data_IF_567409172229
#
_entry.id   IF_567409172229
#
_cell.length_a   1.000
_cell.length_b   1.000
_cell.length_c   1.000
_cell.angle_alpha   90.00
_cell.angle_beta   90.00
_cell.angle_gamma   90.00
#
_symmetry.space_group_name_H-M   'P 1'
#
loop_
_entity.id
_entity.type
_entity.pdbx_description
1 polymer ?
#
# COMPACT_ATOMS: atom_id res chain seq x y z
N UNK A 1 4.85 -13.92 10.05
CA UNK A 1 4.36 -14.89 9.74
C UNK A 1 3.90 -14.53 8.27
N UNK A 2 3.31 -15.41 7.52
CA UNK A 2 3.47 -15.25 5.97
C UNK A 2 2.23 -14.20 5.59
N UNK A 3 2.30 -13.50 4.75
CA UNK A 3 1.33 -12.94 4.40
C UNK A 3 0.66 -13.75 3.17
N UNK A 4 -0.89 -12.70 3.07
CA UNK A 4 -1.48 -13.47 1.96
C UNK A 4 -2.41 -12.36 1.29
N UNK A 5 -1.73 -12.98 -0.01
CA UNK A 5 -2.20 -11.76 -1.61
C UNK A 5 -3.46 -12.63 -1.59
N UNK A 6 -4.40 -11.76 -2.22
CA UNK A 6 -5.44 -12.41 -2.52
C UNK A 6 -5.41 -13.19 -4.03
N UNK A 7 -6.33 -14.17 -3.98
CA UNK A 7 -6.01 -15.30 -5.36
C UNK A 7 -7.17 -14.78 -6.54
N UNK A 8 -7.00 -14.73 -7.43
CA UNK A 8 -7.81 -14.39 -8.61
C UNK A 8 -9.19 -15.90 -8.39
N UNK A 9 -9.86 -15.19 -9.22
CA UNK A 9 -10.85 -16.01 -9.05
C UNK A 9 -10.79 -17.18 -10.15
N UNK A 10 -11.55 -18.21 -10.02
CA UNK A 10 -11.20 -19.51 -11.11
C UNK A 10 -12.22 -18.90 -12.32
N UNK A 11 -12.85 -18.35 -12.91
CA UNK A 11 -12.86 -17.12 -13.82
C UNK A 11 -12.16 -16.42 -14.61
N UNK A 12 -11.05 -15.83 -13.39
CA UNK A 12 -10.60 -15.17 -14.14
C UNK A 12 -8.78 -15.18 -14.87
N UNK A 13 -8.55 -16.50 -14.19
CA UNK A 13 -7.77 -17.18 -14.66
C UNK A 13 -5.99 -16.76 -14.85
N UNK A 14 -5.66 -16.84 -13.52
CA UNK A 14 -3.84 -16.05 -13.40
C UNK A 14 -3.27 -16.14 -12.35
N UNK A 15 -2.59 -16.24 -11.79
CA UNK A 15 -1.61 -15.46 -11.15
C UNK A 15 -1.92 -14.12 -10.41
N UNK A 16 -1.13 -13.91 -9.28
CA UNK A 16 -1.36 -12.76 -8.82
C UNK A 16 -0.66 -11.56 -9.73
N UNK A 17 0.40 -12.28 -9.82
CA UNK A 17 1.26 -11.19 -10.90
C UNK A 17 1.02 -10.74 -12.02
N UNK A 18 0.24 -11.74 -12.72
CA UNK A 18 -0.33 -11.53 -14.32
C UNK A 18 -1.56 -10.42 -13.85
N UNK A 19 -2.39 -10.77 -13.27
CA UNK A 19 -3.15 -9.37 -12.67
C UNK A 19 -2.70 -7.87 -12.40
N UNK A 20 -1.76 -8.04 -11.63
CA UNK A 20 -1.00 -7.05 -11.10
C UNK A 20 -1.02 -6.08 -12.48
N UNK A 21 0.38 -6.86 -13.12
CA UNK A 21 0.44 -6.52 -14.37
C UNK A 21 -0.12 -5.90 -15.26
N UNK A 22 -1.47 -6.55 -15.52
CA UNK A 22 -2.96 -5.93 -16.11
C UNK A 22 -3.71 -4.86 -15.76
N UNK A 23 -3.49 -5.01 -14.53
CA UNK A 23 -4.32 -3.48 -13.71
C UNK A 23 -3.49 -2.55 -13.97
N UNK A 24 -1.87 -2.70 -14.08
CA UNK A 24 -0.92 -1.65 -14.02
C UNK A 24 -0.92 -0.98 -15.81
N UNK A 25 -1.09 -1.99 -16.39
CA UNK A 25 -1.26 -1.93 -18.20
C UNK A 25 -2.59 -1.18 -18.33
N UNK A 26 -3.77 -1.89 -18.10
CA UNK A 26 -5.24 -1.23 -18.40
C UNK A 26 -4.99 0.09 -17.90
N UNK A 27 -5.06 0.32 -16.65
CA UNK A 27 -4.31 1.70 -15.75
C UNK A 27 -4.04 2.77 -16.63
N UNK A 28 -2.79 1.87 -17.49
CA UNK A 28 -1.91 3.10 -18.00
C UNK A 28 -2.65 3.82 -19.10
N UNK A 29 -3.33 2.92 -19.76
CA UNK A 29 -4.01 2.67 -21.04
C UNK A 29 -5.32 3.98 -20.78
N UNK A 30 -5.88 3.56 -19.56
CA UNK A 30 -7.24 4.16 -19.26
C UNK A 30 -6.57 6.00 -19.26
N UNK A 31 -5.78 6.07 -17.94
CA UNK A 31 -5.03 7.01 -17.65
C UNK A 31 -4.32 8.18 -19.16
N UNK A 32 -3.62 7.61 -19.95
CA UNK A 32 -3.92 8.31 -21.69
C UNK A 32 -4.84 8.94 -22.30
N UNK A 33 -5.82 7.82 -21.81
CA UNK A 33 -6.74 8.56 -22.44
C UNK A 33 -7.65 9.82 -21.79
N UNK A 34 -7.53 9.23 -20.11
CA UNK A 34 -7.95 10.55 -19.25
C UNK A 34 -7.40 11.70 -19.40
N UNK A 35 -5.77 11.57 -19.34
CA UNK A 35 -4.90 12.89 -19.99
C UNK A 35 -5.46 13.71 -21.60
N UNK A 36 -6.21 13.04 -22.23
CA UNK A 36 -6.87 13.62 -23.59
C UNK A 36 -7.89 14.32 -23.26
N UNK A 37 -9.11 14.84 -22.33
CA UNK A 37 -9.57 15.44 -21.62
C UNK A 37 -9.35 16.42 -21.41
N UNK A 38 -11.08 17.42 -21.48
CA UNK A 38 -10.50 19.16 -21.52
C UNK A 38 -11.45 19.18 -20.33
N UNK A 39 -12.34 18.22 -19.38
CA UNK A 39 -12.66 18.73 -18.27
C UNK A 39 -12.54 18.18 -17.26
N UNK A 40 -12.07 18.80 -16.19
CA UNK A 40 -11.74 18.13 -14.64
C UNK A 40 -10.71 17.51 -14.85
N UNK A 41 -9.61 17.75 -15.80
CA UNK A 41 -8.82 16.82 -16.26
C UNK A 41 -7.89 16.41 -14.96
N UNK A 42 -7.09 17.72 -14.14
CA UNK A 42 -6.23 17.31 -13.04
C UNK A 42 -7.24 16.51 -11.97
N UNK A 43 -8.27 16.48 -11.80
CA UNK A 43 -9.22 15.82 -10.71
C UNK A 43 -9.02 14.48 -11.16
N UNK A 44 -9.72 14.15 -12.42
CA UNK A 44 -9.53 12.43 -13.21
C UNK A 44 -8.43 12.04 -13.10
N UNK A 45 -6.94 12.57 -13.19
CA UNK A 45 -5.59 12.60 -13.99
C UNK A 45 -5.30 11.51 -11.84
N UNK A 46 -5.94 12.67 -11.09
CA UNK A 46 -5.60 11.98 -9.96
C UNK A 46 -6.39 10.88 -9.12
N UNK A 47 -7.60 10.87 -9.92
CA UNK A 47 -8.66 10.01 -9.44
C UNK A 47 -7.96 8.65 -10.21
N UNK A 48 -7.65 8.72 -11.37
CA UNK A 48 -6.91 7.56 -11.81
C UNK A 48 -5.96 6.49 -11.64
N UNK A 49 -4.62 8.04 -11.28
CA UNK A 49 -3.58 7.09 -10.80
C UNK A 49 -3.90 6.85 -9.06
N UNK A 50 -4.82 7.15 -8.30
CA UNK A 50 -4.95 6.52 -7.18
C UNK A 50 -6.13 5.31 -7.54
N UNK A 51 -6.81 5.06 -8.51
CA UNK A 51 -7.14 3.93 -8.81
C UNK A 51 -6.69 2.58 -9.14
N UNK A 52 -5.57 2.92 -9.98
CA UNK A 52 -4.78 1.94 -10.37
C UNK A 52 -3.81 1.27 -8.73
N UNK A 53 -3.37 2.19 -8.11
CA UNK A 53 -2.80 2.12 -7.08
C UNK A 53 -3.78 0.83 -6.12
N UNK A 54 -4.35 1.64 -5.77
CA UNK A 54 -5.92 0.95 -4.89
C UNK A 54 -6.11 -0.22 -5.62
N UNK A 55 -6.67 -0.48 -6.82
CA UNK A 55 -6.39 -1.95 -7.54
C UNK A 55 -5.89 -2.92 -7.00
N UNK A 56 -3.93 -2.52 -7.25
CA UNK A 56 -3.16 -3.52 -6.94
C UNK A 56 -2.91 -3.58 -5.69
N UNK A 57 -3.07 -2.83 -4.68
CA UNK A 57 -2.63 -2.86 -3.45
C UNK A 57 -4.37 -3.89 -2.59
N UNK A 58 -5.28 -3.82 -3.66
CA UNK A 58 -6.64 -4.76 -3.41
C UNK A 58 -6.37 -6.53 -3.52
N UNK A 59 -5.20 -6.31 -4.59
CA UNK A 59 -5.00 -7.58 -5.03
C UNK A 59 -3.69 -8.25 -4.59
N UNK A 60 -2.69 -7.37 -3.85
CA UNK A 60 -1.81 -7.95 -3.03
C UNK A 60 -2.47 -8.12 -0.99
N UNK A 61 -4.02 -8.05 -0.68
CA UNK A 61 -4.29 -8.30 0.16
C UNK A 61 -4.57 -7.74 1.26
N UNK A 62 -4.19 -6.00 0.77
CA UNK A 62 -3.83 -4.83 1.88
C UNK A 62 -5.29 -3.76 1.35
N UNK A 63 -6.56 -4.70 1.15
CA UNK A 63 -7.59 -3.50 1.04
C UNK A 63 -9.09 -4.23 1.23
N UNK A 64 -10.06 -3.17 1.66
CA UNK A 64 -11.44 -3.44 2.32
C UNK A 64 -11.53 -5.24 3.12
N UNK A 65 -12.38 -6.31 2.01
CA UNK A 65 -11.97 -7.43 2.78
C UNK A 65 -10.70 -8.51 2.76
N UNK A 66 -9.94 -7.97 2.39
CA UNK A 66 -7.91 -8.26 2.95
C UNK A 66 -7.54 -7.43 3.21
N UNK A 67 -6.96 -8.14 4.42
CA UNK A 67 -6.33 -7.36 5.36
C UNK A 67 -4.61 -8.37 5.99
N UNK A 68 -4.61 -9.71 4.97
CA UNK A 68 -3.43 -10.01 5.16
C UNK A 68 -2.29 -10.54 4.37
N UNK A 69 -2.34 -9.30 3.32
CA UNK A 69 -1.15 -8.64 2.28
C UNK A 69 -0.23 -7.55 3.08
N UNK A 70 -1.09 -7.03 4.17
CA UNK A 70 -0.32 -5.68 4.76
C UNK A 70 1.17 -5.76 5.75
N UNK A 71 1.90 -6.10 5.23
CA UNK A 71 3.63 -5.79 6.01
C UNK A 71 3.69 -5.01 7.44
N UNK A 72 2.53 -4.38 7.64
CA UNK A 72 2.65 -3.89 8.51
C UNK A 72 1.44 -3.82 9.94
N UNK A 73 1.73 -4.15 11.10
CA UNK A 73 0.27 -4.11 11.52
C UNK A 73 0.47 -3.90 12.94
N UNK A 74 -0.82 -2.71 13.80
CA UNK A 74 -0.48 -2.68 14.99
C UNK A 74 -0.41 -3.71 15.91
N UNK A 75 0.39 -2.94 17.10
CA UNK A 75 1.05 -4.48 18.12
C UNK A 75 -0.16 -4.66 18.93
N UNK A 76 -0.22 -6.27 19.38
CA UNK A 76 -1.42 -6.33 19.64
C UNK A 76 -2.74 -7.49 18.83
N UNK A 77 -2.34 -6.76 17.30
CA UNK A 77 -3.51 -7.07 16.53
C UNK A 77 -3.27 -8.76 16.44
N UNK A 78 -3.63 -9.44 16.31
CA UNK A 78 -3.48 -11.44 15.48
C UNK A 78 -2.43 -11.24 14.12
N UNK A 79 -2.06 -12.09 13.99
CA UNK A 79 -0.71 -12.22 12.94
C UNK A 79 -1.45 -12.37 11.98
N UNK A 80 -2.83 -13.17 11.76
CA UNK A 80 -3.64 -13.51 10.66
C UNK A 80 -4.98 -12.60 11.40
N UNK A 81 -5.52 -11.96 10.22
CA UNK A 81 -6.52 -10.68 10.20
C UNK A 81 -8.03 -12.25 10.54
N UNK A 82 -9.10 -12.09 10.67
CA UNK A 82 -9.93 -12.88 10.76
C UNK A 82 -11.16 -11.46 11.07
N UNK A 83 -12.28 -11.70 10.26
CA UNK A 83 -13.58 -10.54 10.51
C UNK A 83 -14.36 -10.72 11.63
N UNK A 84 -14.68 -11.91 12.00
CA UNK A 84 -15.39 -12.21 12.98
C UNK A 84 -14.49 -11.45 14.26
N UNK A 85 -13.26 -11.00 14.41
CA UNK A 85 -12.51 -11.17 15.97
C UNK A 85 -12.04 -9.46 15.89
N UNK A 86 -11.82 -9.30 14.66
CA UNK A 86 -10.89 -8.17 14.79
C UNK A 86 -11.78 -7.10 13.80
N UNK A 87 -11.50 -5.31 14.27
CA UNK A 87 -12.34 -4.44 13.89
C UNK A 87 -11.50 -3.49 13.52
N UNK A 88 -10.20 -3.89 12.22
CA UNK A 88 -9.49 -3.60 11.87
C UNK A 88 -9.37 -2.20 10.02
N UNK A 89 -9.00 -1.47 9.76
CA UNK A 89 -8.77 -0.85 8.50
C UNK A 89 -7.25 -1.51 7.78
N UNK A 90 -7.44 -1.13 6.41
CA UNK A 90 -6.44 -0.95 6.21
C UNK A 90 -5.76 0.22 5.59
N UNK A 91 -4.93 0.83 6.45
CA UNK A 91 -4.52 2.39 6.20
C UNK A 91 -3.41 2.65 5.40
N UNK A 92 -2.85 3.75 4.23
CA UNK A 92 -2.01 4.00 3.62
C UNK A 92 -1.21 5.02 4.49
N UNK A 93 0.03 4.31 5.00
CA UNK A 93 0.94 5.12 5.69
C UNK A 93 1.37 6.42 4.74
N UNK A 94 1.72 6.79 3.66
CA UNK A 94 1.98 7.24 2.72
C UNK A 94 0.40 7.62 2.31
N UNK A 95 -0.14 9.03 2.17
CA UNK A 95 -1.54 9.41 1.96
C UNK A 95 -1.56 8.98 0.48
N UNK A 96 -2.69 8.31 -0.19
CA UNK A 96 -2.31 8.15 -1.70
C UNK A 96 -2.25 9.58 -2.48
N UNK A 97 -2.72 10.87 -1.80
CA UNK A 97 -2.36 12.02 -2.50
C UNK A 97 -0.68 12.45 -2.67
N UNK A 98 0.19 11.69 -2.13
CA UNK A 98 1.48 11.93 -2.14
C UNK A 98 1.61 10.60 -2.98
N UNK A 99 1.40 9.48 -3.15
CA UNK A 99 1.85 8.51 -4.00
C UNK A 99 1.21 9.13 -5.62
N UNK A 100 0.38 9.87 -5.44
CA UNK A 100 -0.43 10.73 -7.09
C UNK A 100 0.63 11.72 -7.09
N UNK A 101 1.19 12.40 -6.33
CA UNK A 101 2.57 13.58 -6.28
C UNK A 101 3.55 12.85 -7.02
N UNK A 102 4.37 11.40 -6.24
CA UNK A 102 5.05 10.75 -6.59
C UNK A 102 4.95 10.36 -8.36
N UNK A 103 4.06 10.06 -8.54
CA UNK A 103 3.73 9.01 -9.74
C UNK A 103 3.76 10.41 -10.53
N UNK A 104 3.31 11.73 -10.82
CA UNK A 104 3.18 12.89 -11.27
C UNK A 104 4.03 13.60 -11.47
N UNK A 105 5.28 13.63 -10.50
CA UNK A 105 5.94 14.66 -10.58
C UNK A 105 7.55 14.78 -10.34
N UNK A 106 7.66 13.31 -9.37
CA UNK A 106 8.89 12.55 -9.43
C UNK A 106 9.19 11.40 -10.32
N UNK A 107 8.48 10.96 -11.08
CA UNK A 107 8.16 9.89 -12.27
C UNK A 107 8.60 8.44 -11.54
N UNK A 108 8.28 8.76 -10.27
CA UNK A 108 7.94 6.78 -9.42
C UNK A 108 6.69 6.32 -10.38
N UNK A 109 7.48 4.73 -10.75
CA UNK A 109 6.62 4.54 -11.49
C UNK A 109 6.01 3.46 -10.96
N UNK A 110 4.30 3.05 -11.60
CA UNK A 110 3.59 2.30 -10.76
C UNK A 110 3.97 1.11 -9.64
N UNK A 111 5.04 0.49 -10.49
CA UNK A 111 5.36 -0.76 -9.98
C UNK A 111 5.74 -0.46 -8.67
N UNK A 112 6.29 0.39 -8.75
CA UNK A 112 7.31 0.90 -6.94
C UNK A 112 6.32 1.62 -6.04
N UNK A 113 5.06 2.22 -6.64
CA UNK A 113 4.21 3.11 -6.40
C UNK A 113 3.17 2.24 -4.83
N UNK A 114 2.77 1.11 -6.07
CA UNK A 114 2.05 0.12 -5.21
C UNK A 114 2.22 -0.76 -3.71
N UNK A 115 3.77 -0.81 -3.68
CA UNK A 115 4.45 -1.59 -2.66
C UNK A 115 4.54 -0.43 -1.42
N UNK A 116 4.36 0.99 -1.38
CA UNK A 116 4.16 1.86 -0.57
C UNK A 116 3.43 1.26 0.77
N UNK A 117 3.29 1.70 2.16
CA UNK A 117 3.47 0.94 3.34
C UNK A 117 1.97 1.05 3.09
N UNK A 118 1.33 -0.19 3.57
CA UNK A 118 -0.37 -0.21 4.08
C UNK A 118 -0.59 -1.23 5.04
N UNK A 119 -1.08 -0.39 6.16
CA UNK A 119 -1.00 -0.58 7.91
C UNK A 119 -1.93 -1.23 8.31
N UNK A 120 -2.02 -2.32 9.01
CA UNK A 120 -3.38 -2.57 9.23
C UNK A 120 -3.64 -2.02 10.83
N UNK A 121 -4.16 -1.57 11.04
CA UNK A 121 -4.70 -0.50 12.36
C UNK A 121 -6.19 -0.74 12.79
N UNK A 122 -6.06 -0.82 14.05
CA UNK A 122 -7.52 -0.71 14.72
C UNK A 122 -8.35 0.64 13.92
N UNK A 123 -10.12 0.07 14.13
CA UNK A 123 -10.86 1.90 14.02
C UNK A 123 -10.54 2.50 14.67
N UNK A 124 -10.60 2.04 16.14
CA UNK A 124 -10.26 3.12 16.76
C UNK A 124 -8.76 4.22 16.90
N UNK A 125 -7.84 3.71 16.09
CA UNK A 125 -6.68 4.22 15.73
C UNK A 125 -6.75 5.07 14.33
N UNK A 126 -7.64 4.88 13.70
CA UNK A 126 -7.66 5.34 12.57
C UNK A 126 -8.56 6.82 12.60
N UNK A 127 -9.46 6.70 13.65
CA UNK A 127 -10.14 7.82 14.35
C UNK A 127 -9.32 9.00 14.83
N UNK A 128 -8.75 8.47 16.07
CA UNK A 128 -7.57 8.91 16.52
C UNK A 128 -6.68 10.36 15.59
N UNK A 129 -5.94 9.40 14.58
CA UNK A 129 -5.19 10.05 13.32
C UNK A 129 -6.39 10.75 12.40
N UNK A 130 -7.45 10.36 12.29
CA UNK A 130 -8.44 11.60 11.41
C UNK A 130 -8.24 12.57 12.15
N UNK A 131 -8.97 12.19 13.49
CA UNK A 131 -9.16 13.50 14.87
C UNK A 131 -7.79 14.53 14.89
N UNK A 132 -6.42 13.77 14.84
CA UNK A 132 -5.57 14.89 15.30
C UNK A 132 -5.02 15.37 13.68
N UNK A 133 -5.56 14.71 12.83
CA UNK A 133 -5.44 15.72 11.42
C UNK A 133 -3.93 14.92 10.77
N UNK A 134 -3.44 13.69 11.19
CA UNK A 134 -2.07 12.65 10.45
C UNK A 134 -2.67 11.66 9.66
N UNK A 135 -4.40 11.91 9.34
CA UNK A 135 -4.21 11.00 8.17
C UNK A 135 -3.91 11.66 6.91
N UNK A 136 -4.08 12.90 6.90
CA UNK A 136 -3.63 13.79 5.98
C UNK A 136 -2.17 14.34 5.81
N UNK A 137 -1.98 14.78 7.22
CA UNK A 137 -0.66 15.39 7.36
C UNK A 137 0.42 14.65 8.14
N UNK A 138 1.51 15.17 8.49
CA UNK A 138 2.29 14.48 8.96
C UNK A 138 3.21 13.36 8.50
N UNK A 139 3.42 12.98 7.41
CA UNK A 139 3.67 12.03 6.45
C UNK A 139 5.40 13.15 6.18
N UNK A 140 5.99 12.60 6.06
CA UNK A 140 7.54 12.23 5.59
C UNK A 140 8.37 11.90 4.92
N UNK A 141 8.89 12.55 3.89
CA UNK A 141 9.85 12.02 2.90
C UNK A 141 10.60 11.28 3.36
N UNK A 142 11.15 9.93 2.75
CA UNK A 142 12.10 9.30 3.14
C UNK A 142 11.58 8.20 4.84
N UNK A 143 10.72 9.02 5.62
CA UNK A 143 10.12 7.97 6.45
C UNK A 143 8.36 7.47 6.55
N UNK A 144 8.42 6.81 5.72
CA UNK A 144 6.96 6.32 5.14
C UNK A 144 5.96 6.57 6.43
N UNK A 145 6.47 5.81 8.14
CA UNK A 145 5.45 5.64 8.62
C UNK A 145 5.52 6.62 10.04
N UNK A 146 6.40 7.70 9.48
CA UNK A 146 6.54 8.74 10.74
C UNK A 146 5.26 9.35 11.23
N UNK A 147 4.24 9.39 10.49
CA UNK A 147 2.92 9.95 11.18
C UNK A 147 2.13 9.18 12.14
N UNK A 148 2.84 8.13 12.25
CA UNK A 148 2.41 6.93 13.39
C UNK A 148 3.54 7.62 14.75
N UNK A 149 4.79 8.12 14.75
CA UNK A 149 4.90 8.33 15.52
C UNK A 149 4.51 9.74 16.37
N UNK A 150 3.46 10.24 15.94
CA UNK A 150 2.89 10.81 16.68
C UNK A 150 1.20 10.64 17.42
N UNK A 151 0.97 9.62 17.53
CA UNK A 151 -0.13 9.20 18.32
C UNK A 151 0.05 7.38 18.55
N UNK A 152 1.02 8.02 19.78
CA UNK A 152 1.33 6.79 20.84
C UNK A 152 1.28 5.42 20.05
N UNK A 153 0.61 4.44 19.16
CA UNK A 153 0.90 3.75 18.41
C UNK A 153 2.08 3.18 18.43
N UNK A 154 2.19 1.58 18.90
CA UNK A 154 3.08 0.59 18.35
C UNK A 154 2.51 -0.20 16.93
N UNK A 155 3.29 -0.07 15.99
CA UNK A 155 3.24 -1.25 14.66
C UNK A 155 5.12 -2.09 14.92
N UNK A 156 4.27 -2.75 14.29
CA UNK A 156 4.85 -4.37 13.75
C UNK A 156 4.80 -4.67 12.65
N UNK A 157 5.90 -5.21 11.98
CA UNK A 157 6.07 -5.97 10.66
C UNK A 157 5.65 -7.14 10.55
N UNK A 158 4.90 -7.65 9.41
CA UNK A 158 4.11 -8.80 9.49
C UNK A 158 5.13 -10.04 9.86
N UNK A 159 6.53 -9.65 10.10
CA UNK A 159 7.12 -10.90 11.37
C UNK A 159 7.52 -10.51 12.37
N UNK A 160 6.45 -9.73 13.01
CA UNK A 160 6.73 -9.47 14.46
C UNK A 160 7.60 -8.16 14.85
N UNK A 161 8.91 -7.98 14.33
CA UNK A 161 9.46 -7.17 14.41
C UNK A 161 8.67 -5.68 14.56
N UNK A 162 9.36 -4.90 16.03
CA UNK A 162 8.81 -3.91 16.08
C UNK A 162 9.37 -2.54 15.54
N UNK A 163 8.62 -1.51 15.22
CA UNK A 163 9.39 -0.71 13.86
C UNK A 163 9.35 0.31 15.24
N UNK A 164 10.06 1.19 15.23
CA UNK A 164 9.86 2.61 15.60
C UNK A 164 9.95 3.26 14.46
N UNK A 165 8.14 3.91 14.40
CA UNK A 165 7.63 4.84 13.49
C UNK A 165 8.41 6.28 13.05
N UNK A 166 9.61 6.54 14.08
CA UNK A 166 10.18 8.28 14.00
C UNK A 166 11.72 7.81 12.89
N UNK A 167 12.01 6.78 12.52
CA UNK A 167 13.38 6.48 11.95
C UNK A 167 13.36 5.10 10.51
N UNK A 168 12.19 4.78 10.90
CA UNK A 168 11.50 3.33 10.11
C UNK A 168 11.58 4.14 8.36
N UNK A 169 12.49 3.68 7.42
CA UNK A 169 13.32 4.25 6.48
C UNK A 169 12.55 3.88 5.40
N UNK A 170 12.45 4.77 4.11
CA UNK A 170 11.94 3.83 2.77
C UNK A 170 13.07 3.04 2.75
N UNK A 171 14.52 2.85 3.20
CA UNK A 171 15.40 1.71 2.85
C UNK A 171 14.76 0.41 3.77
N UNK A 172 14.63 1.05 5.10
CA UNK A 172 13.93 -0.21 5.90
C UNK A 172 12.62 -1.00 5.33
N UNK A 173 11.58 0.01 4.96
CA UNK A 173 10.24 -0.71 4.13
C UNK A 173 10.48 -1.83 3.11
N UNK A 174 11.86 -1.02 2.25
CA UNK A 174 12.15 -1.71 0.67
C UNK A 174 12.72 -3.61 1.36
N UNK A 175 13.64 -3.28 2.60
CA UNK A 175 14.66 -4.25 2.81
C UNK A 175 13.51 -5.47 2.92
N UNK A 176 12.44 -5.02 3.74
CA UNK A 176 11.53 -5.52 3.95
C UNK A 176 10.54 -6.35 3.36
N UNK A 177 10.33 -5.67 2.24
CA UNK A 177 9.44 -5.58 0.89
C UNK A 177 10.32 -7.32 -0.01
N UNK A 178 11.47 -6.91 -0.34
CA UNK A 178 12.01 -8.20 -0.81
C UNK A 178 12.77 -8.94 -0.07
N UNK A 179 12.57 -8.90 1.24
CA UNK A 179 12.70 -10.45 2.05
C UNK A 179 11.07 -11.06 2.29
N UNK A 180 10.33 -10.52 1.88
CA UNK A 180 8.70 -11.11 1.94
C UNK A 180 8.85 -11.91 1.04
N UNK A 181 8.59 -13.76 0.98
CA UNK A 181 9.08 -14.46 0.16
C UNK A 181 7.33 -14.36 -0.81
N UNK A 182 6.64 -14.59 -0.39
CA UNK A 182 5.32 -14.10 -0.77
C UNK A 182 4.93 -13.34 -2.11
N UNK A 183 6.19 -12.41 -1.97
CA UNK A 183 5.75 -10.53 -3.48
C UNK A 183 6.82 -11.08 -4.51
N UNK A 184 7.50 -12.33 -4.19
CA UNK A 184 9.17 -12.28 -5.07
C UNK A 184 8.36 -12.83 -6.80
N UNK A 185 7.11 -13.33 -6.92
CA UNK A 185 6.96 -13.44 -8.03
C UNK A 185 6.12 -12.12 -8.58
N UNK A 186 5.48 -11.51 -7.58
CA UNK A 186 5.22 -9.95 -8.26
C UNK A 186 6.38 -9.01 -8.60
N UNK A 187 7.17 -9.12 -7.66
CA UNK A 187 8.56 -8.42 -7.96
C UNK A 187 9.17 -8.77 -8.82
N UNK A 188 9.39 -10.08 -9.17
CA UNK A 188 10.09 -10.75 -10.53
C UNK A 188 9.56 -10.07 -11.82
N UNK A 189 7.92 -10.41 -12.00
CA UNK A 189 6.96 -10.04 -13.10
C UNK A 189 6.77 -8.34 -13.13
N UNK A 190 7.16 -7.67 -12.21
CA UNK A 190 7.64 -6.06 -12.74
C UNK A 190 8.60 -5.64 -12.53
N UNK A 191 10.13 -6.34 -13.00
CA UNK A 191 11.17 -6.06 -12.98
C UNK A 191 11.93 -5.12 -11.73
N UNK A 192 11.36 -5.54 -10.67
CA UNK A 192 11.61 -4.55 -9.39
C UNK A 192 12.89 -5.46 -9.12
N UNK A 193 14.23 -5.13 -9.08
CA UNK A 193 15.48 -5.75 -8.43
C UNK A 193 15.65 -5.11 -7.50
N UNK A 194 16.06 -6.00 -6.01
CA UNK A 194 16.76 -5.32 -5.16
C UNK A 194 18.05 -4.84 -5.92
N UNK A 195 18.25 -3.34 -5.32
CA UNK A 195 19.28 -2.45 -5.32
C UNK A 195 20.73 -3.31 -4.50
N UNK A 196 21.62 -3.69 -5.26
CA UNK A 196 22.85 -4.09 -4.95
C UNK A 196 23.56 -3.17 -3.85
#
# INVERSE_FOLDING_TARGET
MAIELVKPGKKAGGSVEEVICELIELGKEHLKVTESGRYYRELRINFMIGKIIRDCNNMLGMSGNFKNGCLYREQGLASKWDKASEEVVCDHATPISELVHAYRFEAVPFEKLIFSPVVRIRKSTNDILTKQGYAQKGHKAGLPLYRYSHIDVKIVTHLGEEVDPSNWSDRNHWDLVWNTPELHSVLSALNIRMQA
#
